data_IF_751685567553
#
_entry.id   IF_751685567553
#
_cell.length_a   1.000
_cell.length_b   1.000
_cell.length_c   1.000
_cell.angle_alpha   90.00
_cell.angle_beta   90.00
_cell.angle_gamma   90.00
#
_symmetry.space_group_name_H-M   'P 1'
#
loop_
_entity.id
_entity.type
_entity.pdbx_description
1 polymer ?
#
# COMPACT_ATOMS: atom_id res chain seq x y z
N UNK A 1 -12.06 5.42 19.58
CA UNK A 1 -12.31 4.86 18.70
C UNK A 1 -11.31 5.69 17.66
N UNK A 2 -10.40 4.05 16.68
CA UNK A 2 -9.80 4.69 15.91
C UNK A 2 -10.28 5.11 14.79
N UNK A 3 -10.03 6.14 13.93
CA UNK A 3 -10.52 6.40 12.81
C UNK A 3 -9.43 6.04 11.81
N UNK A 4 -10.37 5.40 10.76
CA UNK A 4 -9.38 5.34 9.43
C UNK A 4 -9.14 6.10 8.09
N UNK A 5 -7.79 6.05 8.09
CA UNK A 5 -7.42 7.06 6.65
C UNK A 5 -7.44 6.51 5.39
N UNK A 6 -8.00 7.63 4.49
CA UNK A 6 -7.85 7.58 3.15
C UNK A 6 -6.47 7.45 2.82
N UNK A 7 -5.91 6.34 2.31
CA UNK A 7 -4.43 5.99 1.62
C UNK A 7 -4.04 7.89 0.87
N UNK A 8 -5.35 8.17 0.01
CA UNK A 8 -4.78 9.44 -0.44
C UNK A 8 -4.71 10.18 0.52
N UNK A 9 -4.78 10.27 1.61
CA UNK A 9 -3.85 11.25 2.63
C UNK A 9 -2.66 11.03 3.21
N UNK A 10 -2.37 9.91 3.30
CA UNK A 10 -1.53 9.17 3.45
C UNK A 10 0.11 9.77 1.87
N UNK A 11 -0.49 9.93 1.01
CA UNK A 11 0.41 9.43 -0.44
C UNK A 11 1.29 10.87 -0.08
N UNK A 12 0.57 12.39 0.10
CA UNK A 12 1.55 13.45 0.05
C UNK A 12 3.26 13.31 1.64
N UNK A 13 2.86 12.78 1.98
CA UNK A 13 3.45 12.25 3.37
C UNK A 13 4.96 11.53 2.98
N UNK A 14 4.90 10.45 1.91
CA UNK A 14 5.29 9.76 1.80
C UNK A 14 6.35 9.87 0.98
N UNK A 15 7.64 9.20 0.60
CA UNK A 15 9.08 9.68 0.00
C UNK A 15 8.50 8.19 -1.59
N UNK A 16 9.15 8.98 -2.84
CA UNK A 16 8.84 8.60 -3.91
C UNK A 16 9.02 7.04 -3.28
N UNK A 17 7.71 6.37 -4.00
CA UNK A 17 7.48 4.87 -4.31
C UNK A 17 6.07 4.16 -4.94
N UNK A 18 5.82 3.46 -4.19
CA UNK A 18 4.73 2.73 -4.51
C UNK A 18 4.01 2.19 -3.17
N UNK A 19 2.70 2.17 -3.41
CA UNK A 19 1.49 1.67 -2.29
C UNK A 19 0.94 0.64 -3.00
N UNK A 20 0.55 -0.24 -2.56
CA UNK A 20 -0.50 -1.31 -2.72
C UNK A 20 -1.36 -1.86 -1.17
N UNK A 21 -2.67 -2.37 -1.67
CA UNK A 21 -3.32 -3.22 -1.12
C UNK A 21 -3.73 -4.77 -1.05
N UNK A 22 -3.43 -5.76 -0.26
CA UNK A 22 -2.64 -6.98 -0.39
C UNK A 22 -4.94 -7.50 -0.41
N UNK A 23 -4.81 -8.55 -0.75
CA UNK A 23 -6.30 -9.26 -0.81
C UNK A 23 -6.80 -8.86 0.63
N UNK A 24 -6.00 -9.12 1.63
CA UNK A 24 -6.34 -9.28 3.50
C UNK A 24 -6.43 -7.87 3.77
N UNK A 25 -6.61 -7.33 2.64
CA UNK A 25 -6.67 -5.41 3.05
C UNK A 25 -5.30 -4.87 3.43
N UNK A 26 -4.12 -5.32 3.86
CA UNK A 26 -3.29 -4.56 4.12
C UNK A 26 -2.41 -3.99 3.54
N UNK A 27 -1.97 -3.05 3.71
CA UNK A 27 -1.48 -1.80 3.16
C UNK A 27 0.12 -1.81 2.85
N UNK A 28 0.65 -1.80 1.87
CA UNK A 28 2.00 -1.98 2.04
C UNK A 28 2.67 -0.92 1.19
N UNK A 29 3.81 -0.39 1.73
CA UNK A 29 4.52 0.63 0.79
C UNK A 29 5.82 -0.51 0.53
N UNK A 30 6.41 -0.20 -1.16
CA UNK A 30 7.53 -0.14 -1.76
C UNK A 30 8.09 0.48 -2.34
N UNK A 31 9.50 0.90 -2.75
CA UNK A 31 10.61 1.62 -2.81
C UNK A 31 10.38 1.25 -4.46
N UNK A 32 9.99 -0.29 -4.83
CA UNK A 32 10.45 -0.22 -6.44
C UNK A 32 8.76 -0.72 -6.52
N UNK A 33 8.41 -0.70 -7.48
CA UNK A 33 6.99 -0.96 -8.38
C UNK A 33 6.92 -2.85 -7.89
N UNK A 34 5.95 -3.14 -7.20
CA UNK A 34 5.75 -4.52 -6.91
C UNK A 34 5.07 -5.26 -7.85
N UNK A 35 5.31 -6.23 -7.72
CA UNK A 35 4.55 -7.28 -8.97
C UNK A 35 3.51 -8.01 -8.19
N UNK A 36 2.18 -7.89 -9.12
CA UNK A 36 0.75 -8.47 -8.42
C UNK A 36 1.25 -10.06 -8.87
N UNK A 37 0.56 -10.70 -7.64
CA UNK A 37 1.03 -12.16 -7.20
C UNK A 37 -0.43 -12.37 -7.26
N UNK A 38 -0.47 -14.21 -6.83
CA UNK A 38 -2.01 -15.04 -6.51
C UNK A 38 -2.68 -13.79 -5.56
N UNK A 39 -2.92 -13.49 -4.59
CA UNK A 39 -3.52 -13.04 -3.42
C UNK A 39 -2.21 -12.01 -2.93
N UNK A 40 -2.06 -11.28 -3.01
CA UNK A 40 -0.56 -10.07 -2.71
C UNK A 40 0.33 -9.33 -3.65
N UNK A 41 1.01 -8.58 -3.53
CA UNK A 41 1.77 -7.62 -3.99
C UNK A 41 3.14 -8.02 -3.71
N UNK A 42 3.87 -8.68 -4.56
CA UNK A 42 5.12 -9.41 -4.13
C UNK A 42 6.40 -8.18 -4.34
N UNK A 43 6.98 -7.68 -3.15
CA UNK A 43 8.27 -6.59 -3.65
C UNK A 43 9.48 -7.09 -4.71
N UNK A 44 10.01 -6.38 -5.34
CA UNK A 44 11.30 -7.09 -5.95
C UNK A 44 11.85 -6.69 -5.74
N UNK A 45 12.64 -6.58 -4.35
CA UNK A 45 13.70 -6.36 -3.70
C UNK A 45 13.65 -6.56 -2.51
N UNK A 46 12.81 -7.68 -1.86
CA UNK A 46 12.67 -8.00 -0.52
C UNK A 46 12.31 -6.63 0.28
N UNK A 47 12.16 -5.79 0.33
CA UNK A 47 11.87 -4.52 0.83
C UNK A 47 10.73 -3.90 0.79
N UNK A 48 9.68 -4.12 1.82
CA UNK A 48 8.79 -3.08 2.19
C UNK A 48 8.27 -2.93 3.39
N UNK A 49 7.35 -2.04 3.39
CA UNK A 49 6.65 -1.56 5.05
C UNK A 49 4.98 -1.95 4.91
N UNK A 50 4.69 -2.52 6.18
CA UNK A 50 3.65 -2.71 6.69
C UNK A 50 3.09 -0.99 6.97
N UNK A 51 1.87 -0.82 6.29
CA UNK A 51 1.42 0.50 6.88
C UNK A 51 0.64 0.32 7.70
N UNK A 52 -0.23 -0.50 7.87
CA UNK A 52 -1.29 -1.02 8.55
C UNK A 52 -0.63 -1.17 10.02
N UNK A 53 0.54 -1.18 9.94
CA UNK A 53 1.48 -1.45 11.80
C UNK A 53 1.39 0.20 12.15
N UNK A 54 1.36 0.74 11.54
CA UNK A 54 1.59 2.51 11.69
C UNK A 54 0.41 2.94 11.99
N UNK A 55 -0.28 2.77 10.50
CA UNK A 55 -1.85 3.49 10.65
C UNK A 55 -2.99 2.28 10.51
N UNK A 56 -4.18 2.73 10.64
CA UNK A 56 -5.37 2.17 10.25
C UNK A 56 -6.24 2.79 8.79
N UNK A 57 -5.73 2.26 7.77
CA UNK A 57 -6.43 2.49 6.75
C UNK A 57 -7.67 1.77 6.25
N UNK A 58 -7.83 2.78 5.74
CA UNK A 58 -9.18 2.11 5.22
C UNK A 58 -9.31 1.33 4.35
N UNK A 59 -9.78 0.28 3.53
CA UNK A 59 -9.50 -0.85 2.63
C UNK A 59 -10.67 -0.10 1.45
N UNK A 60 -10.01 -0.43 -0.20
CA UNK A 60 -10.61 -0.45 -1.16
C UNK A 60 -11.05 -1.58 -1.53
N UNK A 61 -12.20 -1.45 -2.46
CA UNK A 61 -12.72 -2.53 -2.96
C UNK A 61 -12.35 -3.59 -3.64
N UNK A 62 -11.27 -3.34 -4.54
CA UNK A 62 -10.49 -3.88 -5.78
C UNK A 62 -9.22 -3.89 -5.31
N UNK A 63 -8.66 -4.87 -4.46
CA UNK A 63 -7.20 -5.11 -4.11
C UNK A 63 -6.45 -4.98 -5.52
N UNK A 64 -6.65 -5.42 -6.67
CA UNK A 64 -5.92 -5.77 -7.41
C UNK A 64 -5.49 -4.52 -8.30
N UNK A 65 -6.17 -3.95 -7.96
CA UNK A 65 -6.20 -2.68 -8.67
C UNK A 65 -5.76 -1.12 -7.91
N UNK A 66 -5.48 -1.32 -6.50
CA UNK A 66 -4.80 -0.87 -5.77
C UNK A 66 -3.59 -0.41 -5.70
N UNK A 67 -2.61 -0.63 -6.75
CA UNK A 67 -1.30 0.05 -6.85
C UNK A 67 -1.48 1.43 -7.47
N UNK A 68 -0.68 2.21 -6.29
CA UNK A 68 -0.82 3.34 -7.04
C UNK A 68 0.88 4.04 -6.61
N UNK A 69 1.09 4.87 -8.30
CA UNK A 69 2.42 5.73 -7.49
C UNK A 69 2.59 6.65 -6.94
N UNK A 70 3.48 6.67 -5.58
CA UNK A 70 3.84 7.78 -4.87
C UNK A 70 4.76 8.54 -5.33
N UNK A 71 3.92 9.74 -5.31
CA UNK A 71 5.59 10.90 -6.17
C UNK A 71 6.20 11.09 -7.46
N UNK A 72 7.01 11.04 -7.89
CA UNK A 72 7.24 11.45 -9.43
C UNK A 72 8.58 10.79 -9.48
#
# INVERSE_FOLDING_TARGET
>A
MTKEIDIQELIPFMKKGWVAMDKDETWLYFTNKPIKYDQYWKPRKNWFIHLNVLFKIKPVSDWEKSLIKVGE
#
